data_IF_635197513812
#
_entry.id   IF_635197513812
#
_cell.length_a   1.000
_cell.length_b   1.000
_cell.length_c   1.000
_cell.angle_alpha   90.00
_cell.angle_beta   90.00
_cell.angle_gamma   90.00
#
_symmetry.space_group_name_H-M   'P 1'
#
loop_
_entity.id
_entity.type
_entity.pdbx_description
1 polymer ?
#
# COMPACT_ATOMS: atom_id res chain seq x y z
N UNK A 1 59.81 37.60 -56.92
CA UNK A 1 58.57 38.87 -56.43
C UNK A 1 58.17 38.36 -55.44
N UNK A 2 58.14 39.31 -54.27
CA UNK A 2 57.98 38.84 -52.54
C UNK A 2 56.49 38.37 -52.05
N UNK A 3 55.08 38.34 -53.44
CA UNK A 3 54.24 38.68 -53.01
C UNK A 3 53.24 37.45 -53.11
N UNK A 4 54.15 36.21 -53.43
CA UNK A 4 53.51 34.82 -53.21
C UNK A 4 53.16 34.17 -51.62
N UNK A 5 54.09 34.52 -50.72
CA UNK A 5 54.24 33.70 -49.80
C UNK A 5 53.33 34.34 -48.52
N UNK A 6 53.37 35.75 -48.55
CA UNK A 6 52.91 36.82 -47.95
C UNK A 6 50.96 36.59 -47.84
N UNK A 7 51.16 36.23 -49.30
CA UNK A 7 49.19 35.75 -49.43
C UNK A 7 48.65 34.57 -49.40
N UNK A 8 49.60 33.65 -49.31
CA UNK A 8 49.68 32.32 -48.52
C UNK A 8 49.11 32.24 -47.06
N UNK A 9 49.98 32.89 -46.70
CA UNK A 9 50.23 33.13 -45.26
C UNK A 9 49.00 34.21 -44.59
N UNK A 10 48.60 34.98 -45.25
CA UNK A 10 47.14 35.51 -45.27
C UNK A 10 45.63 34.86 -45.74
N UNK A 11 45.91 34.05 -45.92
CA UNK A 11 44.96 32.74 -46.88
C UNK A 11 44.80 32.05 -45.45
N UNK A 12 45.67 31.26 -45.01
CA UNK A 12 46.04 30.78 -43.78
C UNK A 12 45.70 31.65 -42.29
N UNK A 13 45.68 32.61 -42.23
CA UNK A 13 45.27 33.51 -40.96
C UNK A 13 43.87 33.60 -41.36
N UNK A 14 43.61 34.12 -42.34
CA UNK A 14 41.91 34.43 -42.16
C UNK A 14 40.88 32.74 -42.47
N UNK A 15 41.45 31.46 -43.00
CA UNK A 15 41.18 30.49 -42.71
C UNK A 15 41.05 30.12 -40.88
N UNK A 16 42.04 30.29 -40.42
CA UNK A 16 42.44 30.19 -38.76
C UNK A 16 41.45 30.62 -38.03
N UNK A 17 41.19 31.88 -38.25
CA UNK A 17 40.18 32.84 -37.79
C UNK A 17 38.93 32.64 -38.11
N UNK A 18 38.40 32.38 -39.50
CA UNK A 18 37.30 31.54 -39.35
C UNK A 18 37.01 30.24 -38.53
N UNK A 19 37.73 29.27 -38.36
CA UNK A 19 37.92 28.07 -37.50
C UNK A 19 37.65 28.51 -36.36
N UNK A 20 38.71 29.40 -35.90
CA UNK A 20 38.15 30.16 -34.26
C UNK A 20 37.05 30.59 -33.82
N UNK A 21 36.45 31.22 -34.57
CA UNK A 21 35.40 31.84 -35.05
C UNK A 21 34.08 30.52 -35.05
N UNK A 22 33.85 29.71 -35.49
CA UNK A 22 32.88 29.03 -36.15
C UNK A 22 33.01 27.57 -34.57
N UNK A 23 34.36 27.11 -33.49
CA UNK A 23 35.05 27.11 -32.39
C UNK A 23 34.32 27.72 -30.99
N UNK A 24 34.27 28.78 -31.36
CA UNK A 24 33.41 29.71 -30.02
C UNK A 24 31.88 29.51 -30.20
N UNK A 25 31.72 29.36 -31.98
CA UNK A 25 29.97 29.19 -31.92
C UNK A 25 29.21 28.53 -31.19
N UNK A 26 30.01 27.00 -31.07
CA UNK A 26 30.02 25.97 -31.21
C UNK A 26 29.99 25.90 -29.61
N UNK A 27 31.22 26.17 -28.74
CA UNK A 27 31.41 26.09 -27.56
C UNK A 27 30.00 26.67 -27.01
N UNK A 28 29.44 27.88 -27.42
CA UNK A 28 28.42 28.56 -26.99
C UNK A 28 26.79 27.72 -26.74
N UNK A 29 27.06 27.12 -28.61
CA UNK A 29 26.06 26.23 -27.91
C UNK A 29 25.93 24.64 -27.01
N UNK A 30 27.28 24.38 -26.92
CA UNK A 30 27.71 23.51 -25.56
C UNK A 30 27.43 23.96 -24.43
N UNK A 31 28.14 25.23 -24.17
CA UNK A 31 27.57 26.09 -22.83
C UNK A 31 25.87 26.06 -22.83
N UNK A 32 25.55 26.66 -23.43
CA UNK A 32 23.67 26.77 -23.11
C UNK A 32 22.70 25.44 -23.28
N UNK A 33 23.54 24.31 -23.53
CA UNK A 33 23.41 23.14 -23.56
C UNK A 33 23.24 21.88 -22.13
N UNK A 34 25.01 22.48 -21.55
CA UNK A 34 25.09 22.41 -19.95
C UNK A 34 24.25 23.20 -19.47
N UNK A 35 23.90 24.16 -19.39
CA UNK A 35 23.00 24.98 -18.36
C UNK A 35 21.49 24.17 -18.47
N UNK A 36 20.99 23.67 -19.18
CA UNK A 36 19.78 23.26 -19.71
C UNK A 36 20.08 22.15 -18.71
N UNK A 37 20.77 21.25 -19.22
CA UNK A 37 21.27 19.78 -18.71
C UNK A 37 21.29 19.90 -17.06
N UNK A 38 22.11 20.65 -16.25
CA UNK A 38 22.10 20.86 -15.05
C UNK A 38 20.86 21.60 -14.70
N UNK A 39 20.23 22.55 -15.27
CA UNK A 39 18.88 22.48 -14.71
C UNK A 39 17.65 21.38 -15.15
N UNK A 40 18.05 20.12 -15.56
CA UNK A 40 17.12 19.48 -15.78
C UNK A 40 17.72 18.53 -15.16
N UNK A 41 18.95 18.43 -14.49
CA UNK A 41 19.28 17.04 -13.19
C UNK A 41 18.77 17.65 -11.82
N UNK A 42 18.77 19.29 -11.50
CA UNK A 42 18.31 19.63 -10.26
C UNK A 42 17.24 19.73 -9.95
N UNK A 43 16.50 19.38 -11.02
CA UNK A 43 14.57 19.77 -11.40
C UNK A 43 14.80 17.88 -10.92
N UNK A 44 15.41 16.74 -11.85
CA UNK A 44 15.12 15.41 -11.97
C UNK A 44 15.98 14.87 -9.89
N UNK A 45 17.01 15.53 -9.58
CA UNK A 45 17.12 15.22 -8.39
C UNK A 45 16.01 15.79 -7.11
N UNK A 46 15.63 16.72 -7.27
CA UNK A 46 14.12 17.20 -6.18
C UNK A 46 13.16 16.07 -6.55
N UNK A 47 12.86 15.98 -7.75
CA UNK A 47 12.00 14.87 -8.03
C UNK A 47 11.87 13.57 -7.24
N UNK A 48 13.22 13.77 -7.52
CA UNK A 48 13.83 11.82 -6.84
C UNK A 48 13.53 11.99 -5.34
N UNK A 49 13.72 13.12 -4.74
CA UNK A 49 13.61 13.19 -3.25
C UNK A 49 11.95 13.24 -2.73
N UNK A 50 11.46 13.78 -3.77
CA UNK A 50 10.14 13.73 -3.16
C UNK A 50 9.17 12.49 -3.43
N UNK A 51 9.49 11.77 -4.25
CA UNK A 51 9.19 10.48 -4.35
C UNK A 51 9.58 9.65 -2.96
N UNK A 52 11.11 9.31 -2.72
CA UNK A 52 11.55 8.64 -1.57
C UNK A 52 10.99 9.32 -0.10
N UNK A 53 10.34 10.42 -0.16
CA UNK A 53 9.44 10.80 0.65
C UNK A 53 8.09 9.97 0.70
N UNK A 54 7.03 10.32 -0.49
CA UNK A 54 6.61 9.74 -0.83
C UNK A 54 6.39 8.06 -0.31
N UNK A 55 7.29 7.34 -1.20
CA UNK A 55 7.64 5.79 -0.50
C UNK A 55 7.30 6.09 1.28
N UNK A 56 8.21 6.85 2.05
CA UNK A 56 8.17 7.04 3.27
C UNK A 56 6.85 7.21 3.82
N UNK A 57 6.46 7.88 3.46
CA UNK A 57 4.85 8.39 4.34
C UNK A 57 4.05 7.06 4.05
N UNK A 58 4.06 6.17 2.36
CA UNK A 58 3.35 5.46 2.51
C UNK A 58 3.24 4.14 3.20
N UNK A 59 4.57 3.86 3.32
CA UNK A 59 4.98 2.66 5.21
C UNK A 59 4.44 3.36 6.02
N UNK A 60 4.09 4.28 6.18
CA UNK A 60 4.10 4.76 7.44
C UNK A 60 2.35 4.62 7.90
N UNK A 61 1.73 5.05 7.18
CA UNK A 61 0.38 5.20 6.52
C UNK A 61 -0.37 3.62 6.67
N UNK A 62 0.57 2.90 5.81
CA UNK A 62 0.29 1.47 6.19
C UNK A 62 0.35 0.56 7.52
N UNK A 63 1.65 0.95 8.64
CA UNK A 63 1.66 0.41 9.38
C UNK A 63 1.03 0.79 10.65
N UNK A 64 0.62 2.65 10.46
CA UNK A 64 -0.45 3.19 11.07
C UNK A 64 -2.07 2.59 10.93
N UNK A 65 -2.27 2.65 9.91
CA UNK A 65 -3.58 1.58 9.58
C UNK A 65 -3.67 0.33 10.14
N UNK A 66 -2.68 -0.81 10.16
CA UNK A 66 -2.49 -1.97 10.40
C UNK A 66 -2.51 -1.56 11.90
N UNK A 67 -1.75 -0.92 12.81
CA UNK A 67 -1.78 -0.60 14.52
C UNK A 67 -3.35 -0.33 14.76
N UNK A 68 -3.37 0.72 14.17
CA UNK A 68 -5.34 0.93 14.14
C UNK A 68 -6.45 -0.31 14.16
N UNK A 69 -5.76 -1.42 12.96
CA UNK A 69 -6.94 -2.37 12.99
C UNK A 69 -6.54 -3.69 13.91
N UNK A 70 -5.36 -3.32 14.41
CA UNK A 70 -4.49 -4.75 15.15
C UNK A 70 -5.77 -5.49 16.06
N UNK A 71 -6.41 -5.17 16.78
CA UNK A 71 -7.78 -5.37 17.39
C UNK A 71 -8.87 -5.90 16.75
N UNK A 72 -9.20 -5.93 15.19
CA UNK A 72 -10.26 -5.95 14.51
C UNK A 72 -9.86 -7.34 14.16
N UNK A 73 -11.23 -8.07 13.59
CA UNK A 73 -11.37 -9.61 13.25
C UNK A 73 -12.49 -8.91 11.91
N UNK A 74 -12.34 -10.10 11.05
CA UNK A 74 -13.19 -10.10 10.17
C UNK A 74 -13.73 -11.80 10.32
N UNK A 75 -15.36 -11.86 10.14
CA UNK A 75 -16.59 -12.75 10.33
C UNK A 75 -16.66 -13.36 8.93
N UNK A 76 -16.46 -14.11 8.52
CA UNK A 76 -16.87 -14.34 6.92
C UNK A 76 -18.03 -15.39 6.52
N UNK A 77 -19.12 -15.48 5.97
CA UNK A 77 -20.38 -16.60 5.63
C UNK A 77 -21.35 -16.31 6.18
N UNK A 78 -21.77 -15.23 7.41
CA UNK A 78 -22.81 -14.98 8.06
C UNK A 78 -23.94 -13.97 7.20
N UNK A 79 -25.11 -15.14 7.25
CA UNK A 79 -26.52 -14.61 6.53
C UNK A 79 -26.47 -13.11 6.40
N UNK A 80 -27.14 -11.93 5.81
CA UNK A 80 -27.16 -10.84 5.56
C UNK A 80 -28.65 -10.54 6.82
N UNK A 81 -28.52 -9.51 7.69
CA UNK A 81 -29.42 -9.18 8.20
C UNK A 81 -29.64 -10.04 9.73
N UNK A 82 -28.42 -11.14 10.19
CA UNK A 82 -28.81 -11.79 11.11
C UNK A 82 -28.36 -11.47 12.48
N UNK A 83 -27.42 -10.14 12.23
CA UNK A 83 -27.02 -9.67 13.01
C UNK A 83 -28.15 -8.60 14.14
N UNK A 84 -29.47 -8.57 13.19
CA UNK A 84 -30.49 -8.00 13.63
C UNK A 84 -30.14 -6.41 13.87
N UNK A 85 -30.91 -5.92 14.63
CA UNK A 85 -30.62 -4.08 14.74
C UNK A 85 -29.40 -4.06 15.74
N UNK A 86 -28.47 -4.66 16.33
CA UNK A 86 -27.49 -4.95 17.51
C UNK A 86 -26.42 -5.71 17.17
N UNK A 87 -25.21 -5.26 15.91
CA UNK A 87 -24.56 -6.26 15.52
C UNK A 87 -23.22 -6.70 16.88
N UNK A 88 -23.05 -5.38 17.62
CA UNK A 88 -22.16 -5.81 18.87
C UNK A 88 -22.84 -7.00 19.66
N UNK A 89 -24.05 -6.86 20.25
CA UNK A 89 -24.35 -7.74 21.35
C UNK A 89 -25.16 -8.91 20.58
N UNK A 90 -25.01 -9.27 19.14
CA UNK A 90 -24.87 -9.88 18.04
C UNK A 90 -23.48 -10.98 18.42
N UNK A 91 -22.50 -10.50 17.91
CA UNK A 91 -21.00 -10.98 18.04
C UNK A 91 -20.90 -11.62 19.03
N UNK A 92 -21.10 -10.40 20.34
CA UNK A 92 -20.51 -11.20 21.72
C UNK A 92 -21.46 -12.48 21.76
N UNK A 93 -22.88 -12.66 21.79
CA UNK A 93 -23.42 -14.43 21.74
C UNK A 93 -22.87 -15.01 20.51
N UNK A 94 -22.36 -14.95 19.02
CA UNK A 94 -22.01 -15.72 18.27
C UNK A 94 -20.75 -16.28 18.61
N UNK A 95 -19.92 -15.38 18.98
CA UNK A 95 -18.61 -15.78 19.73
C UNK A 95 -18.67 -17.63 20.94
N UNK A 96 -19.59 -17.05 21.79
CA UNK A 96 -19.42 -17.79 22.86
C UNK A 96 -20.15 -19.03 22.00
N UNK A 97 -21.36 -18.77 21.75
CA UNK A 97 -21.98 -20.41 20.71
C UNK A 97 -20.89 -20.63 19.69
N UNK A 98 -20.30 -20.45 18.84
CA UNK A 98 -19.29 -21.00 17.93
C UNK A 98 -18.34 -21.28 18.42
N UNK A 99 -17.43 -20.56 19.44
CA UNK A 99 -15.82 -20.88 20.05
C UNK A 99 -16.50 -21.92 21.45
N UNK A 100 -17.24 -21.73 22.10
CA UNK A 100 -17.44 -21.96 23.71
C UNK A 100 -17.37 -21.80 24.20
N UNK A 101 -17.79 -21.51 25.46
CA UNK A 101 -18.06 -20.60 27.10
C UNK A 101 -16.32 -20.34 27.32
N UNK A 102 -15.87 -21.96 27.26
CA UNK A 102 -14.26 -21.94 27.74
C UNK A 102 -13.31 -21.29 27.19
N UNK A 103 -13.69 -20.75 25.93
CA UNK A 103 -12.97 -20.05 25.25
C UNK A 103 -12.10 -18.36 25.62
N UNK A 104 -13.37 -18.01 26.90
CA UNK A 104 -13.30 -16.87 27.37
C UNK A 104 -13.21 -17.09 28.35
N UNK A 105 -11.89 -16.19 29.48
CA UNK A 105 -12.01 -16.28 30.87
C UNK A 105 -13.10 -15.68 31.80
N UNK A 106 -13.88 -14.87 30.86
CA UNK A 106 -14.67 -14.13 31.11
C UNK A 106 -15.88 -13.15 30.19
N UNK A 107 -16.55 -12.42 30.17
CA UNK A 107 -17.38 -11.79 29.08
C UNK A 107 -16.49 -11.02 27.87
N UNK A 108 -16.58 -11.88 26.72
CA UNK A 108 -16.09 -11.21 25.76
C UNK A 108 -16.88 -9.96 25.45
N UNK A 109 -15.67 -8.97 25.22
CA UNK A 109 -16.13 -7.40 25.08
C UNK A 109 -15.91 -6.67 23.96
N UNK A 110 -17.27 -6.55 22.77
CA UNK A 110 -16.74 -6.18 21.08
C UNK A 110 -16.99 -4.19 21.99
N UNK A 111 -16.08 -3.69 21.26
CA UNK A 111 -16.12 -2.19 20.96
C UNK A 111 -17.12 -2.08 19.93
N UNK A 112 -17.04 -2.45 18.45
CA UNK A 112 -17.92 -2.34 17.57
C UNK A 112 -17.89 -3.48 16.76
N UNK A 113 -18.80 -3.75 16.18
CA UNK A 113 -19.16 -4.81 14.61
C UNK A 113 -20.36 -4.15 13.93
N UNK A 114 -20.21 -3.99 12.69
CA UNK A 114 -20.36 -3.44 11.73
C UNK A 114 -20.40 -4.51 9.92
N UNK A 115 -21.18 -4.14 8.89
CA UNK A 115 -20.61 -5.17 8.32
C UNK A 115 -19.87 -4.03 7.38
N UNK A 116 -19.37 -4.37 6.23
CA UNK A 116 -18.48 -3.94 5.50
C UNK A 116 -18.99 -3.16 4.45
N UNK A 117 -18.63 -1.55 4.75
CA UNK A 117 -19.51 -0.47 3.86
C UNK A 117 -19.30 -0.98 2.17
N UNK A 118 -19.96 -1.93 1.46
CA UNK A 118 -20.25 -2.09 0.56
C UNK A 118 -21.70 -2.23 0.02
N UNK A 119 -22.15 -2.05 -0.98
CA UNK A 119 -23.50 -2.68 -1.70
C UNK A 119 -24.57 -3.55 -1.15
N UNK A 120 -25.76 -3.86 -0.60
CA UNK A 120 -26.03 -5.10 0.02
C UNK A 120 -25.81 -5.80 -1.31
N UNK A 121 -25.61 -6.85 -1.11
CA UNK A 121 -25.29 -8.18 -2.07
C UNK A 121 -27.22 -8.74 -2.75
N UNK A 122 -27.26 -9.15 -3.96
CA UNK A 122 -28.54 -9.28 -4.06
C UNK A 122 -28.77 -10.88 -3.35
N UNK A 123 -30.02 -11.55 -3.54
CA UNK A 123 -30.40 -12.86 -3.29
C UNK A 123 -29.31 -13.43 -4.18
N UNK A 124 -28.53 -14.66 -3.28
CA UNK A 124 -27.76 -15.64 -4.17
C UNK A 124 -26.52 -15.04 -3.69
N UNK A 125 -25.55 -13.46 -3.78
CA UNK A 125 -24.71 -13.32 -4.01
C UNK A 125 -23.95 -13.39 -2.65
N UNK A 126 -22.88 -13.43 -2.58
CA UNK A 126 -21.91 -13.56 -1.25
C UNK A 126 -22.05 -12.94 0.04
N UNK A 127 -22.80 -13.26 0.90
CA UNK A 127 -22.99 -12.03 2.00
C UNK A 127 -21.75 -11.43 2.69
N UNK A 128 -21.82 -9.85 2.73
CA UNK A 128 -20.70 -8.95 3.19
C UNK A 128 -20.20 -9.26 4.76
N UNK A 129 -19.14 -9.40 4.77
CA UNK A 129 -18.37 -9.60 5.93
C UNK A 129 -18.62 -8.69 7.12
N UNK A 130 -18.54 -9.60 8.40
CA UNK A 130 -18.70 -8.67 9.73
C UNK A 130 -17.02 -8.01 9.91
N UNK A 131 -16.85 -7.30 10.21
CA UNK A 131 -15.92 -6.28 10.98
C UNK A 131 -16.37 -5.94 12.15
N UNK A 132 -15.11 -6.48 13.26
CA UNK A 132 -15.61 -5.96 14.58
C UNK A 132 -14.26 -6.27 15.37
N UNK A 133 -14.11 -5.23 16.20
CA UNK A 133 -13.17 -4.57 17.05
C UNK A 133 -13.15 -5.57 18.70
N UNK A 134 -12.08 -6.23 18.81
CA UNK A 134 -12.40 -6.97 20.18
C UNK A 134 -11.87 -5.55 21.06
N UNK A 135 -12.32 -5.63 22.23
CA UNK A 135 -11.73 -4.17 23.34
C UNK A 135 -10.31 -4.78 23.79
N UNK A 136 -10.44 -6.25 24.11
CA UNK A 136 -8.98 -6.62 24.73
C UNK A 136 -8.14 -7.53 23.28
N UNK A 137 -7.06 -7.03 23.10
CA UNK A 137 -6.40 -8.13 22.27
C UNK A 137 -5.93 -9.16 22.42
N UNK A 138 -6.14 -9.50 23.65
CA UNK A 138 -5.55 -10.83 24.27
C UNK A 138 -7.05 -12.09 23.43
N UNK A 139 -8.10 -11.56 23.37
CA UNK A 139 -9.34 -11.89 22.92
C UNK A 139 -9.11 -12.39 21.65
N UNK A 140 -9.02 -11.33 20.94
CA UNK A 140 -8.54 -11.53 19.60
C UNK A 140 -7.96 -12.41 19.09
N UNK A 141 -6.23 -12.91 19.59
CA UNK A 141 -5.36 -13.88 19.94
C UNK A 141 -6.40 -15.23 19.87
N UNK A 142 -7.11 -15.30 21.58
CA UNK A 142 -7.99 -16.41 21.90
C UNK A 142 -8.81 -16.64 20.36
N UNK A 143 -9.97 -15.90 20.52
CA UNK A 143 -10.88 -16.26 19.05
C UNK A 143 -9.86 -17.04 17.54
N UNK A 144 -8.67 -16.43 17.46
CA UNK A 144 -8.33 -17.02 16.35
C UNK A 144 -7.21 -18.36 16.69
N UNK A 145 -6.72 -18.53 17.54
CA UNK A 145 -6.41 -19.87 18.20
C UNK A 145 -7.72 -21.05 18.40
N UNK A 146 -8.36 -20.79 19.15
CA UNK A 146 -9.76 -21.25 18.86
C UNK A 146 -10.62 -22.13 18.09
N UNK A 147 -10.38 -20.81 16.85
CA UNK A 147 -11.16 -21.14 15.61
C UNK A 147 -10.24 -22.36 14.89
N UNK A 148 -8.99 -21.72 14.88
CA UNK A 148 -7.88 -23.08 14.21
C UNK A 148 -7.97 -24.22 14.51
N UNK A 149 -8.13 -24.48 16.33
CA UNK A 149 -8.20 -25.68 16.76
C UNK A 149 -9.46 -26.45 16.52
N UNK A 150 -10.44 -26.07 16.46
CA UNK A 150 -11.58 -26.38 16.28
C UNK A 150 -12.05 -27.03 14.00
N UNK A 151 -11.17 -25.83 13.81
CA UNK A 151 -10.66 -26.17 12.19
C UNK A 151 -12.24 -25.30 11.50
N UNK A 152 -12.99 -26.15 11.80
CA UNK A 152 -13.99 -26.45 10.74
C UNK A 152 -15.31 -25.92 11.69
N UNK A 153 -16.05 -24.52 11.73
CA UNK A 153 -16.65 -23.98 12.71
C UNK A 153 -18.11 -23.44 11.91
N UNK A 154 -19.25 -23.60 12.19
CA UNK A 154 -20.70 -24.14 11.78
C UNK A 154 -21.24 -23.08 12.58
N UNK A 155 -22.22 -22.30 12.01
CA UNK A 155 -23.56 -21.52 12.56
C UNK A 155 -24.88 -21.77 11.68
N UNK A 156 -25.51 -21.89 11.98
CA UNK A 156 -27.13 -22.18 11.69
C UNK A 156 -26.83 -22.90 9.76
N UNK A 157 -26.03 -24.26 9.98
CA UNK A 157 -25.71 -25.31 9.55
C UNK A 157 -24.92 -24.71 8.31
N UNK A 158 -23.59 -23.69 8.21
CA UNK A 158 -23.34 -23.03 7.31
C UNK A 158 -22.29 -22.44 8.01
N UNK A 159 -20.77 -22.72 7.23
CA UNK A 159 -19.23 -22.66 7.93
C UNK A 159 -19.12 -21.13 7.81
N UNK A 160 -18.33 -20.89 9.42
CA UNK A 160 -17.46 -19.77 9.21
C UNK A 160 -16.61 -19.74 9.56
N UNK A 161 -15.59 -18.52 9.14
CA UNK A 161 -14.12 -18.24 9.04
C UNK A 161 -14.06 -16.78 10.10
N UNK A 162 -13.07 -17.16 10.31
CA UNK A 162 -12.51 -15.94 11.28
C UNK A 162 -10.94 -15.08 10.82
N UNK A 163 -11.02 -13.82 9.91
CA UNK A 163 -9.70 -13.57 9.75
C UNK A 163 -9.03 -12.17 10.49
N UNK A 164 -7.60 -12.23 10.84
CA UNK A 164 -7.60 -10.63 11.32
C UNK A 164 -8.09 -9.47 9.85
N UNK A 165 -8.32 -8.90 10.63
CA UNK A 165 -8.23 -7.28 9.40
C UNK A 165 -7.22 -6.26 9.57
N UNK A 166 -6.91 -6.77 8.30
CA UNK A 166 -5.35 -6.10 7.72
C UNK A 166 -5.39 -5.13 6.82
N UNK A 167 -4.57 -4.36 6.27
CA UNK A 167 -4.26 -3.48 5.50
C UNK A 167 -4.22 -4.10 3.99
N UNK A 168 -4.60 -3.75 3.19
CA UNK A 168 -4.54 -4.59 1.66
C UNK A 168 -3.10 -5.00 0.67
N UNK A 169 -2.44 -3.76 1.39
CA UNK A 169 -0.81 -3.92 1.09
C UNK A 169 0.18 -4.72 2.50
N UNK A 170 -0.67 -5.11 3.83
CA UNK A 170 -0.20 -6.45 4.10
C UNK A 170 -0.80 -7.45 3.51
N UNK A 171 -1.83 -7.40 3.15
CA UNK A 171 -2.41 -8.64 2.63
C UNK A 171 -1.65 -9.46 1.34
N UNK A 172 -1.20 -8.28 0.52
CA UNK A 172 -0.48 -8.70 -0.60
C UNK A 172 1.05 -8.92 -0.23
N UNK A 173 1.82 -8.90 0.79
CA UNK A 173 3.10 -9.34 1.20
C UNK A 173 2.61 -10.76 1.67
N UNK A 174 1.70 -10.95 2.40
CA UNK A 174 1.69 -12.06 2.85
C UNK A 174 0.97 -12.99 2.02
N UNK A 175 0.19 -13.06 0.80
CA UNK A 175 0.02 -13.18 -0.44
C UNK A 175 1.27 -14.06 -0.97
N UNK A 176 1.97 -13.30 -1.25
CA UNK A 176 3.30 -13.90 -1.72
C UNK A 176 4.56 -14.65 -0.98
N UNK A 177 4.47 -14.26 0.22
CA UNK A 177 5.14 -15.09 0.70
C UNK A 177 4.38 -16.90 1.03
N UNK A 178 3.13 -16.71 0.90
CA UNK A 178 2.75 -18.05 0.92
C UNK A 178 2.58 -18.67 -0.58
N UNK A 179 2.72 -17.72 -1.49
CA UNK A 179 3.31 -18.29 -3.30
C UNK A 179 4.28 -18.71 -3.13
N UNK A 180 5.07 -17.97 -2.25
CA UNK A 180 6.91 -18.79 -2.92
C UNK A 180 6.98 -19.87 -1.93
N UNK A 181 6.16 -20.51 -0.93
CA UNK A 181 6.27 -21.57 -0.31
C UNK A 181 5.60 -23.07 -0.67
#
# INVERSE_FOLDING_TARGET
RPGSLTEEMRRGFNSIQAGLAEIRSEMFSIDSKLDKVTQCLDTSERRIGDIEEIHYLREKCDDLENRARRSNLRIVGLSEGVEGKDPVAFVEKFLVEVLGETTFPGRVEIERAHRALRPRPKEGEKPRIIIFKVLRFQDKVRILCRAREKGQLTYLNQKKKFFPDISAELQARRHDVYATL
#
